data_IF_525817436412
#
_entry.id   IF_525817436412
#
_cell.length_a   1.000
_cell.length_b   1.000
_cell.length_c   1.000
_cell.angle_alpha   90.00
_cell.angle_beta   90.00
_cell.angle_gamma   90.00
#
_symmetry.space_group_name_H-M   'P 1'
#
loop_
_entity.id
_entity.type
_entity.pdbx_description
1 polymer ?
#
# COMPACT_ATOMS: atom_id res chain seq x y z
N UNK A 1 -58.29 26.88 15.96
CA UNK A 1 -57.55 27.60 17.18
C UNK A 1 -56.24 28.27 16.70
N UNK A 2 -56.03 29.04 17.09
CA UNK A 2 -54.65 29.93 16.48
C UNK A 2 -53.57 29.28 17.47
N UNK A 3 -52.34 28.73 16.61
CA UNK A 3 -51.38 28.38 17.54
C UNK A 3 -50.51 29.75 17.62
N UNK A 4 -49.99 29.56 19.27
CA UNK A 4 -49.36 31.15 19.39
C UNK A 4 -47.94 30.56 19.00
N UNK A 5 -47.79 32.41 18.72
CA UNK A 5 -46.48 32.28 17.57
C UNK A 5 -45.10 31.55 18.40
N UNK A 6 -44.93 31.70 20.15
CA UNK A 6 -43.85 30.79 20.35
C UNK A 6 -43.77 29.68 20.37
N UNK A 7 -45.09 28.80 20.33
CA UNK A 7 -45.22 27.11 19.71
C UNK A 7 -44.53 27.10 18.64
N UNK A 8 -45.18 28.12 17.36
CA UNK A 8 -44.83 27.80 15.97
C UNK A 8 -43.10 27.66 15.72
N UNK A 9 -42.42 28.93 16.23
CA UNK A 9 -41.25 29.11 16.82
C UNK A 9 -40.19 28.29 17.03
N UNK A 10 -40.91 27.23 18.33
CA UNK A 10 -40.13 26.48 18.79
C UNK A 10 -40.22 25.12 18.10
N UNK A 11 -41.53 24.74 17.06
CA UNK A 11 -41.17 23.65 16.38
C UNK A 11 -40.48 23.90 14.82
N UNK A 12 -40.49 24.82 14.81
CA UNK A 12 -39.32 25.80 13.32
C UNK A 12 -38.02 24.89 14.11
N UNK A 13 -37.70 25.46 14.96
CA UNK A 13 -36.05 25.19 15.77
C UNK A 13 -36.06 24.07 15.94
N UNK A 14 -36.98 23.41 16.41
CA UNK A 14 -36.51 22.04 16.85
C UNK A 14 -37.08 20.70 15.42
N UNK A 15 -37.56 21.34 14.37
CA UNK A 15 -37.14 20.66 13.20
C UNK A 15 -35.80 21.00 12.34
N UNK A 16 -35.18 22.43 12.75
CA UNK A 16 -34.32 22.88 12.19
C UNK A 16 -33.10 21.96 12.49
N UNK A 17 -33.08 21.76 13.99
CA UNK A 17 -32.35 21.17 14.33
C UNK A 17 -32.32 19.77 14.64
N UNK A 18 -33.23 19.35 14.20
CA UNK A 18 -33.23 17.82 13.57
C UNK A 18 -32.59 17.55 11.96
N UNK A 19 -32.79 18.56 11.30
CA UNK A 19 -32.49 18.44 10.10
C UNK A 19 -30.79 18.23 9.96
N UNK A 20 -30.24 19.26 11.14
CA UNK A 20 -29.18 19.63 10.96
C UNK A 20 -28.25 18.62 11.52
N UNK A 21 -28.88 18.03 12.89
CA UNK A 21 -28.13 16.34 13.38
C UNK A 21 -28.32 15.50 12.07
N UNK A 22 -29.29 15.12 11.40
CA UNK A 22 -29.85 14.22 10.45
C UNK A 22 -28.13 14.65 9.35
N UNK A 23 -28.18 15.69 8.78
CA UNK A 23 -26.84 16.00 7.86
C UNK A 23 -25.67 15.77 8.31
N UNK A 24 -25.12 16.01 10.00
CA UNK A 24 -24.00 15.85 10.17
C UNK A 24 -23.42 14.28 10.55
N UNK A 25 -25.12 13.84 10.61
CA UNK A 25 -25.24 12.28 11.11
C UNK A 25 -24.98 11.96 9.52
N UNK A 26 -25.90 12.09 8.92
CA UNK A 26 -25.27 11.32 7.30
C UNK A 26 -23.85 11.56 6.87
N UNK A 27 -23.36 13.13 6.88
CA UNK A 27 -21.59 13.32 6.49
C UNK A 27 -20.96 12.45 7.53
N UNK A 28 -20.88 12.18 8.97
CA UNK A 28 -20.11 11.61 9.56
C UNK A 28 -19.91 10.42 9.35
N UNK A 29 -21.16 9.43 8.79
CA UNK A 29 -21.10 7.90 7.94
C UNK A 29 -20.53 7.82 6.53
N UNK A 30 -20.98 9.12 5.59
CA UNK A 30 -19.92 8.86 4.61
C UNK A 30 -18.60 9.02 4.66
N UNK A 31 -18.14 9.83 5.84
CA UNK A 31 -16.57 10.18 6.19
C UNK A 31 -15.91 8.80 6.58
N UNK A 32 -16.69 8.23 7.52
CA UNK A 32 -16.42 7.14 8.39
C UNK A 32 -16.52 5.67 6.87
N UNK A 33 -17.13 5.59 6.39
CA UNK A 33 -17.65 4.51 5.22
C UNK A 33 -16.19 4.93 3.90
N UNK A 34 -15.45 6.25 3.43
CA UNK A 34 -14.74 6.41 2.66
C UNK A 34 -13.22 5.47 3.54
N UNK A 35 -13.17 6.24 4.57
CA UNK A 35 -12.33 5.85 5.61
C UNK A 35 -11.82 3.87 5.47
N UNK A 36 -13.10 3.58 5.91
CA UNK A 36 -12.97 1.93 5.57
C UNK A 36 -12.92 1.48 4.31
N UNK A 37 -13.18 2.33 3.24
CA UNK A 37 -13.20 1.66 1.88
C UNK A 37 -11.71 2.01 1.31
N UNK A 38 -10.82 2.71 2.05
CA UNK A 38 -9.37 3.06 1.62
C UNK A 38 -8.64 2.10 2.49
N UNK A 39 -9.32 2.24 3.75
CA UNK A 39 -8.20 1.16 4.57
C UNK A 39 -8.65 -0.17 4.39
N UNK A 40 -10.21 -1.41 3.62
CA UNK A 40 -9.25 -2.17 3.10
C UNK A 40 -8.41 -2.28 2.15
N UNK A 41 -8.70 -0.88 1.24
CA UNK A 41 -8.02 -1.14 0.47
C UNK A 41 -6.63 -1.32 0.26
N UNK A 42 -6.01 -0.72 1.39
CA UNK A 42 -4.90 -0.83 2.00
C UNK A 42 -4.20 -1.91 2.37
N UNK A 43 -5.26 -2.69 3.64
CA UNK A 43 -4.93 -4.20 3.84
C UNK A 43 -4.83 -5.14 2.96
N UNK A 44 -6.02 -4.87 1.93
CA UNK A 44 -5.67 -5.87 0.97
C UNK A 44 -4.53 -5.74 -0.16
N UNK A 45 -3.96 -4.53 -0.61
CA UNK A 45 -2.98 -4.17 -0.94
C UNK A 45 -1.85 -4.68 -0.47
N UNK A 46 -1.07 -4.69 0.78
CA UNK A 46 -0.26 -4.51 1.66
C UNK A 46 0.08 -6.59 1.65
N UNK A 47 -1.64 -7.01 1.74
CA UNK A 47 -1.27 -8.80 2.24
C UNK A 47 -1.28 -9.28 0.93
N UNK A 48 -1.65 -8.73 -0.41
CA UNK A 48 -1.28 -8.84 -2.06
C UNK A 48 0.02 -8.54 -2.20
N UNK A 49 1.07 -7.69 -2.51
CA UNK A 49 2.14 -7.48 -2.51
C UNK A 49 3.24 -8.45 -1.67
N UNK A 50 3.00 -8.70 -0.21
CA UNK A 50 3.86 -9.49 0.46
C UNK A 50 3.87 -11.21 -0.13
N UNK A 51 2.44 -11.63 -0.89
CA UNK A 51 2.59 -12.76 -0.90
C UNK A 51 3.26 -12.60 -2.63
N UNK A 52 3.15 -11.45 -3.03
CA UNK A 52 3.65 -11.68 -4.83
C UNK A 52 5.19 -11.63 -4.05
N UNK A 53 5.91 -10.56 -3.48
CA UNK A 53 7.34 -9.98 -3.13
C UNK A 53 7.89 -11.27 -2.39
N UNK A 54 7.33 -11.42 -1.47
CA UNK A 54 7.95 -12.59 -0.19
C UNK A 54 8.56 -13.43 0.10
N UNK A 55 8.19 -14.40 -1.63
CA UNK A 55 8.80 -15.21 -1.84
C UNK A 55 9.57 -15.16 -3.39
N UNK A 56 10.39 -13.92 -4.02
CA UNK A 56 10.40 -13.56 -5.61
C UNK A 56 11.87 -13.21 -5.21
N UNK A 57 12.91 -13.40 -4.24
CA UNK A 57 14.19 -13.94 -4.08
C UNK A 57 14.81 -13.95 -5.61
N UNK A 58 16.34 -13.40 -5.82
CA UNK A 58 16.86 -13.74 -7.25
C UNK A 58 16.92 -14.91 -7.66
N UNK A 59 17.04 -16.27 -7.09
CA UNK A 59 17.37 -17.20 -7.29
C UNK A 59 15.95 -17.88 -7.78
N UNK A 60 14.55 -17.44 -7.38
CA UNK A 60 13.49 -17.89 -7.88
C UNK A 60 13.32 -17.43 -9.20
N UNK A 61 13.58 -16.16 -9.54
CA UNK A 61 13.80 -15.49 -11.20
C UNK A 61 14.83 -16.42 -11.84
N UNK A 62 15.97 -16.81 -11.99
CA UNK A 62 17.16 -17.51 -12.06
C UNK A 62 16.23 -18.43 -12.92
N UNK A 63 15.80 -19.22 -11.71
CA UNK A 63 14.90 -20.75 -12.05
C UNK A 63 13.81 -20.53 -12.76
N UNK A 64 13.19 -19.55 -12.43
CA UNK A 64 11.83 -18.72 -13.44
C UNK A 64 12.98 -18.91 -14.77
N UNK A 65 13.26 -17.81 -14.98
CA UNK A 65 13.85 -17.86 -16.34
C UNK A 65 14.47 -18.60 -17.43
N UNK A 66 15.35 -19.68 -16.45
CA UNK A 66 15.68 -20.61 -17.51
C UNK A 66 14.43 -22.06 -17.55
N UNK A 67 13.62 -21.37 -17.01
CA UNK A 67 12.65 -22.42 -17.60
C UNK A 67 11.93 -22.71 -19.10
N UNK A 68 11.35 -23.91 -19.34
CA UNK A 68 10.79 -24.28 -20.68
C UNK A 68 9.68 -22.82 -21.14
N UNK A 69 8.97 -22.64 -20.03
CA UNK A 69 7.72 -21.09 -20.20
C UNK A 69 8.47 -19.96 -19.36
N UNK A 70 10.20 -19.84 -19.14
CA UNK A 70 10.68 -18.77 -18.56
C UNK A 70 10.18 -17.45 -19.04
N UNK A 71 10.12 -17.43 -20.38
CA UNK A 71 10.02 -15.82 -20.50
C UNK A 71 8.10 -15.91 -20.58
N UNK A 72 7.19 -16.40 -20.47
CA UNK A 72 5.80 -15.87 -20.16
C UNK A 72 5.82 -15.72 -18.82
N UNK A 73 6.12 -16.94 -17.99
CA UNK A 73 6.35 -16.55 -16.49
C UNK A 73 6.98 -14.87 -16.08
N UNK A 74 7.87 -14.69 -16.76
CA UNK A 74 8.68 -13.41 -16.26
C UNK A 74 7.72 -12.20 -16.78
N UNK A 75 7.07 -12.11 -17.95
CA UNK A 75 5.99 -11.44 -18.09
C UNK A 75 4.63 -11.28 -17.41
N UNK A 76 4.28 -11.96 -16.68
CA UNK A 76 3.43 -12.24 -16.04
C UNK A 76 3.57 -12.02 -14.23
N UNK A 77 4.82 -12.35 -13.80
CA UNK A 77 5.03 -11.81 -12.71
C UNK A 77 5.83 -10.75 -12.99
N UNK A 78 6.46 -9.86 -13.49
CA UNK A 78 6.94 -8.34 -13.44
C UNK A 78 5.62 -7.53 -13.64
N UNK A 79 4.64 -8.04 -14.55
CA UNK A 79 3.44 -7.60 -14.76
C UNK A 79 2.54 -7.46 -12.91
N UNK A 80 2.42 -8.46 -12.16
CA UNK A 80 2.43 -8.46 -10.77
C UNK A 80 2.78 -7.18 -10.26
N UNK A 81 4.27 -7.14 -10.24
CA UNK A 81 4.88 -6.15 -9.49
C UNK A 81 4.83 -4.70 -9.89
N UNK A 82 4.25 -4.47 -11.46
CA UNK A 82 4.17 -3.57 -11.75
C UNK A 82 2.60 -2.84 -11.37
N UNK A 83 1.97 -3.89 -11.13
CA UNK A 83 0.25 -3.74 -10.28
C UNK A 83 0.10 -3.43 -8.95
N UNK A 84 1.59 -3.97 -8.52
CA UNK A 84 1.47 -3.76 -7.19
C UNK A 84 1.73 -2.02 -6.68
N UNK A 85 3.10 -1.83 -7.77
CA UNK A 85 3.16 -0.34 -7.76
C UNK A 85 2.26 0.52 -8.07
N UNK A 86 1.30 0.40 -9.04
CA UNK A 86 0.02 0.92 -9.30
C UNK A 86 -0.54 0.94 -8.82
N UNK A 87 -0.91 -0.10 -7.42
CA UNK A 87 -1.91 0.36 -6.57
C UNK A 87 -1.15 1.33 -5.24
N UNK A 88 -0.14 1.02 -4.96
CA UNK A 88 0.89 1.88 -3.88
C UNK A 88 0.70 3.58 -3.93
N UNK A 89 0.99 3.47 -5.30
CA UNK A 89 0.70 4.85 -6.20
C UNK A 89 -0.44 5.86 -6.20
N UNK A 90 -2.18 4.82 -5.73
CA UNK A 90 -3.08 5.42 -5.30
C UNK A 90 -3.22 6.22 -3.87
N UNK A 91 -2.26 6.22 -3.26
CA UNK A 91 -1.66 6.31 -1.55
C UNK A 91 -0.99 7.30 -1.73
N UNK A 92 -1.64 8.24 -0.72
CA UNK A 92 -0.47 8.85 -0.36
C UNK A 92 0.85 8.74 0.42
N UNK A 93 1.97 9.23 0.68
CA UNK A 93 3.51 8.78 1.23
C UNK A 93 3.30 7.79 1.34
N UNK A 94 3.76 6.63 0.25
CA UNK A 94 4.32 5.29 -0.13
C UNK A 94 4.62 5.43 -1.03
N UNK A 95 5.95 7.15 -1.25
CA UNK A 95 6.81 7.00 -2.11
C UNK A 95 8.09 6.16 -2.37
N UNK A 96 8.36 5.62 -1.23
CA UNK A 96 9.54 4.67 -1.09
C UNK A 96 9.37 3.22 -1.24
N UNK A 97 7.85 2.85 -1.28
CA UNK A 97 7.39 1.28 -1.34
C UNK A 97 7.65 1.37 -2.85
N UNK A 98 6.84 2.46 -3.70
CA UNK A 98 6.45 2.64 -4.98
C UNK A 98 8.16 2.45 -5.82
N UNK A 99 9.11 3.59 -5.30
CA UNK A 99 10.21 3.46 -6.17
C UNK A 99 10.75 1.86 -5.28
N UNK A 100 10.91 1.26 -4.66
CA UNK A 100 11.28 -0.26 -4.41
C UNK A 100 10.67 -1.22 -5.47
N UNK A 101 9.65 -1.21 -5.61
CA UNK A 101 8.93 -2.19 -6.40
C UNK A 101 9.45 -1.22 -8.25
N UNK A 102 9.43 -0.01 -8.65
CA UNK A 102 9.52 0.13 -9.84
C UNK A 102 11.07 -0.33 -9.86
N UNK A 103 12.11 -0.15 -9.38
CA UNK A 103 13.39 -0.20 -9.60
C UNK A 103 13.63 -1.72 -9.23
N UNK A 104 13.03 -2.76 -8.27
CA UNK A 104 12.65 -4.05 -8.69
C UNK A 104 12.51 -4.34 -9.86
N UNK A 105 11.80 -4.00 -10.42
CA UNK A 105 11.00 -4.60 -11.97
C UNK A 105 12.19 -3.87 -12.57
N UNK A 106 12.47 -3.15 -12.76
CA UNK A 106 13.85 -2.83 -13.68
C UNK A 106 14.79 -3.74 -13.73
N UNK A 107 15.28 -3.92 -12.02
CA UNK A 107 16.48 -4.42 -12.21
C UNK A 107 16.27 -5.94 -12.90
N UNK A 108 14.70 -6.51 -12.49
CA UNK A 108 14.67 -7.46 -13.30
C UNK A 108 14.82 -7.94 -14.22
N UNK A 109 14.69 -7.28 -15.42
CA UNK A 109 14.40 -6.93 -16.42
C UNK A 109 16.42 -6.68 -17.44
N UNK A 110 17.15 -6.08 -16.18
CA UNK A 110 18.40 -6.40 -16.24
C UNK A 110 18.91 -7.57 -16.05
N UNK A 111 18.58 -8.24 -15.10
CA UNK A 111 18.80 -9.59 -14.96
C UNK A 111 18.75 -10.70 -15.38
N UNK A 112 17.39 -10.61 -16.49
CA UNK A 112 16.66 -11.39 -17.52
C UNK A 112 17.96 -11.46 -18.61
N UNK A 113 18.28 -9.83 -18.83
CA UNK A 113 19.02 -9.06 -19.67
C UNK A 113 20.39 -9.90 -19.72
N UNK A 114 20.98 -9.46 -18.63
CA UNK A 114 22.07 -10.26 -18.24
C UNK A 114 22.22 -11.60 -18.05
N UNK A 115 21.43 -12.57 -17.87
CA UNK A 115 21.43 -13.57 -17.94
C UNK A 115 21.01 -14.44 -19.32
N UNK A 116 20.62 -13.97 -20.31
CA UNK A 116 20.36 -14.02 -21.64
C UNK A 116 22.05 -13.80 -22.53
N UNK A 117 22.84 -12.80 -21.97
CA UNK A 117 23.91 -12.32 -22.68
C UNK A 117 25.35 -12.83 -21.95
N UNK A 118 24.85 -13.47 -21.17
CA UNK A 118 26.40 -14.51 -20.44
C UNK A 118 26.90 -13.13 -19.62
N UNK A 119 26.23 -12.08 -18.47
CA UNK A 119 27.01 -11.38 -18.19
C UNK A 119 27.25 -11.56 -17.13
N UNK A 120 28.02 -11.46 -16.11
CA UNK A 120 27.99 -11.54 -14.40
C UNK A 120 26.97 -10.68 -14.25
N UNK A 121 26.09 -11.37 -13.34
CA UNK A 121 24.89 -10.65 -13.00
C UNK A 121 25.02 -10.55 -11.01
N UNK A 122 25.92 -11.80 -10.45
CA UNK A 122 26.38 -11.43 -9.23
C UNK A 122 25.70 -10.16 -8.49
N UNK A 123 26.28 -9.05 -8.65
CA UNK A 123 25.53 -7.85 -7.95
C UNK A 123 24.53 -7.60 -8.45
N UNK A 124 23.85 -7.82 -9.18
CA UNK A 124 22.35 -7.41 -9.47
C UNK A 124 21.27 -8.70 -8.82
N UNK A 125 22.01 -9.74 -8.65
CA UNK A 125 21.31 -10.73 -7.78
C UNK A 125 21.20 -10.41 -6.52
N UNK A 126 22.00 -9.22 -5.83
CA UNK A 126 22.10 -9.14 -4.42
C UNK A 126 21.29 -7.76 -4.03
N UNK A 127 21.47 -7.16 -5.02
CA UNK A 127 20.73 -5.87 -5.62
C UNK A 127 18.86 -6.23 -5.58
N UNK A 128 18.20 -7.37 -6.44
CA UNK A 128 17.72 -7.77 -6.35
C UNK A 128 17.04 -8.45 -5.00
N UNK A 129 17.53 -9.04 -4.47
CA UNK A 129 17.72 -9.85 -2.98
C UNK A 129 17.26 -9.03 -1.56
N UNK A 130 18.41 -8.05 -1.95
CA UNK A 130 18.16 -6.54 -0.88
C UNK A 130 16.61 -5.69 -0.97
N UNK A 131 16.12 -5.46 -2.10
CA UNK A 131 14.97 -4.94 -2.31
C UNK A 131 13.65 -5.79 -2.20
N UNK A 132 13.62 -6.91 -2.53
CA UNK A 132 12.55 -8.12 -2.08
C UNK A 132 12.77 -8.24 -0.22
N UNK A 133 14.04 -8.17 0.50
CA UNK A 133 13.75 -8.44 2.05
C UNK A 133 13.04 -7.09 2.42
N UNK A 134 13.74 -6.01 2.17
CA UNK A 134 12.93 -4.32 2.14
C UNK A 134 11.58 -4.35 2.07
N UNK A 135 11.28 -5.21 0.88
CA UNK A 135 9.59 -4.73 0.66
C UNK A 135 9.14 -5.87 1.77
N UNK A 136 9.11 -6.72 2.08
CA UNK A 136 8.81 -7.80 3.03
C UNK A 136 9.26 -7.40 4.02
N UNK A 137 10.00 -6.99 4.91
CA UNK A 137 9.76 -5.80 5.93
C UNK A 137 9.10 -4.88 6.44
N UNK A 138 9.08 -4.46 5.27
CA UNK A 138 7.34 -3.29 5.36
C UNK A 138 6.34 -3.67 5.16
N UNK A 139 6.20 -4.87 4.29
CA UNK A 139 4.94 -5.50 4.72
C UNK A 139 4.27 -6.44 5.55
N UNK A 140 5.35 -7.43 6.20
CA UNK A 140 5.11 -7.96 7.74
C UNK A 140 5.26 -7.13 8.47
N UNK A 141 5.75 -5.95 8.63
CA UNK A 141 5.53 -5.22 9.47
C UNK A 141 4.37 -4.31 9.73
N UNK A 142 3.57 -3.63 8.98
CA UNK A 142 2.17 -3.79 8.34
C UNK A 142 1.24 -4.63 8.43
N UNK A 143 1.74 -5.84 8.15
CA UNK A 143 0.07 -6.78 8.73
C UNK A 143 0.35 -7.17 10.07
N UNK A 144 1.77 -7.09 10.96
CA UNK A 144 2.28 -7.57 11.83
C UNK A 144 1.14 -6.08 12.77
N UNK A 145 1.42 -5.05 12.71
CA UNK A 145 1.24 -3.88 13.45
C UNK A 145 -0.17 -4.09 13.66
N UNK A 146 -0.62 -4.09 12.63
CA UNK A 146 -2.51 -3.35 12.38
C UNK A 146 -3.38 -4.64 12.57
N UNK A 147 -4.03 -4.35 13.26
CA UNK A 147 -5.60 -5.37 13.39
C UNK A 147 -5.96 -5.42 11.87
N UNK A 148 -6.30 -6.72 11.96
CA UNK A 148 -7.21 -7.55 10.46
C UNK A 148 -8.31 -7.03 10.33
N UNK A 149 -8.88 -6.68 11.06
CA UNK A 149 -10.49 -6.49 11.09
C UNK A 149 -10.70 -5.24 11.32
N UNK A 150 -9.89 -4.06 11.31
CA UNK A 150 -9.93 -2.63 11.51
C UNK A 150 -9.64 -1.63 10.63
N UNK A 151 -10.54 -1.76 9.42
CA UNK A 151 -10.09 -1.00 8.65
C UNK A 151 -10.03 0.78 8.77
N UNK A 152 -10.48 1.05 9.67
CA UNK A 152 -10.09 2.44 10.24
C UNK A 152 -8.85 2.68 10.48
N UNK A 153 -8.36 1.52 11.70
CA UNK A 153 -6.91 1.48 11.25
C UNK A 153 -6.06 1.48 10.48
N UNK A 154 -6.55 0.55 9.24
CA UNK A 154 -5.58 0.99 7.95
C UNK A 154 -5.82 1.91 7.78
N UNK A 155 -6.58 2.65 7.51
CA UNK A 155 -6.23 4.01 6.85
C UNK A 155 -5.52 4.74 7.78
N UNK A 156 -5.57 5.15 9.03
CA UNK A 156 -5.16 5.53 9.71
C UNK A 156 -3.40 5.51 9.58
N UNK A 157 -3.18 4.53 9.35
CA UNK A 157 -1.66 4.17 8.91
C UNK A 157 -1.02 5.27 7.76
N UNK A 158 -1.84 5.33 7.38
CA UNK A 158 -1.45 5.91 5.75
C UNK A 158 -1.13 7.66 6.28
N UNK A 159 -1.80 7.99 7.29
CA UNK A 159 -1.73 9.43 8.17
C UNK A 159 -0.13 9.14 8.76
N UNK A 160 0.19 8.09 9.61
CA UNK A 160 1.14 7.42 10.08
C UNK A 160 2.80 7.68 9.23
N UNK A 161 2.21 7.20 8.18
CA UNK A 161 3.28 7.20 6.95
C UNK A 161 3.37 8.55 6.57
N UNK A 162 2.81 10.01 6.53
CA UNK A 162 2.82 10.55 6.08
C UNK A 162 3.70 11.93 7.47
N UNK A 163 3.83 11.30 8.79
CA UNK A 163 4.48 11.99 9.79
C UNK A 163 5.55 10.78 10.07
N UNK A 164 6.68 12.18 9.52
CA UNK A 164 8.38 11.45 9.53
C UNK A 164 8.68 10.94 11.11
N UNK A 165 7.99 11.52 12.26
CA UNK A 165 8.37 10.65 13.07
C UNK A 165 7.77 9.80 13.96
N UNK A 166 6.99 9.20 13.05
CA UNK A 166 6.19 8.03 13.15
C UNK A 166 7.11 6.55 13.17
N UNK A 167 6.96 6.03 14.28
CA UNK A 167 7.82 4.40 14.35
C UNK A 167 6.76 3.67 13.26
N UNK A 168 6.02 4.23 12.23
CA UNK A 168 5.63 3.23 10.63
C UNK A 168 6.69 4.11 9.46
N UNK A 169 6.86 5.38 9.70
CA UNK A 169 7.67 6.16 8.91
C UNK A 169 8.67 5.72 9.04
N UNK A 170 9.44 5.67 10.15
CA UNK A 170 11.24 5.61 10.67
C UNK A 170 11.16 3.58 9.97
N UNK A 171 10.52 3.22 9.92
CA UNK A 171 10.96 1.55 9.85
C UNK A 171 10.64 1.54 8.21
N UNK A 172 9.70 2.40 7.71
CA UNK A 172 9.95 2.33 6.21
C UNK A 172 11.25 2.92 5.56
N UNK A 173 11.56 3.86 6.30
CA UNK A 173 12.91 5.05 6.12
C UNK A 173 14.10 3.79 5.94
N UNK A 174 14.24 3.29 7.56
CA UNK A 174 15.21 2.25 7.69
C UNK A 174 15.28 1.10 6.53
N UNK A 175 14.16 0.38 6.12
CA UNK A 175 14.33 -0.72 5.24
C UNK A 175 14.50 0.01 3.69
N UNK A 176 14.05 1.22 3.35
CA UNK A 176 14.20 2.08 2.22
C UNK A 176 15.81 2.33 2.31
N UNK A 177 16.38 2.83 3.31
CA UNK A 177 18.03 3.15 3.53
C UNK A 177 18.82 1.78 3.38
N UNK A 178 18.38 0.68 3.63
CA UNK A 178 18.97 -0.49 3.43
C UNK A 178 19.56 -1.45 1.74
N UNK A 179 18.57 -0.15 0.71
CA UNK A 179 18.75 -0.30 -0.40
C UNK A 179 19.42 1.18 -1.43
N UNK A 180 19.72 2.17 -0.49
CA UNK A 180 19.29 3.68 -0.81
C UNK A 180 20.12 4.24 0.01
N UNK A 181 21.56 3.32 0.44
CA UNK A 181 22.56 4.37 2.07
C UNK A 181 22.95 5.56 1.34
N UNK A 182 22.53 6.75 2.13
CA UNK A 182 23.12 7.91 1.88
C UNK A 182 24.91 7.92 1.76
#
# INVERSE_FOLDING_TARGET
>A
MEMPKRKMWLIIISTALGFSLFFHYQSFHEQREEKREVGRFMEWTTSKSLSDVGIMNANVWEDLIESDDGDVQFAIRTGMIQNDAGRWERMEHTDEIVNLLHDLNEDLYQFKTGMETEEDVTDLKEEINQKVQALTGIFTYLQETIPEEDSIAWYDTLDDLSDRDSELSERVEEQYETVYPN
#
